data_IF_052441684459
#
_entry.id   IF_052441684459
#
_cell.length_a   1.000
_cell.length_b   1.000
_cell.length_c   1.000
_cell.angle_alpha   90.00
_cell.angle_beta   90.00
_cell.angle_gamma   90.00
#
_symmetry.space_group_name_H-M   'P 1'
#
loop_
_entity.id
_entity.type
_entity.pdbx_description
1 polymer ?
#
# COMPACT_ATOMS: atom_id res chain seq x y z
N UNK A 1 27.58 -4.38 7.77
CA UNK A 1 26.69 -4.00 9.10
C UNK A 1 27.45 -4.67 10.25
N UNK A 2 27.22 -4.22 11.17
CA UNK A 2 27.11 -4.44 12.57
C UNK A 2 25.74 -5.60 12.88
N UNK A 3 25.94 -5.71 13.89
CA UNK A 3 24.46 -6.84 14.37
C UNK A 3 23.39 -5.83 14.79
N UNK A 4 23.34 -4.51 15.04
CA UNK A 4 22.28 -3.77 15.33
C UNK A 4 21.56 -3.16 13.26
N UNK A 5 22.04 -3.02 12.72
CA UNK A 5 21.84 -2.59 11.30
C UNK A 5 21.39 -3.82 11.06
N UNK A 6 21.97 -5.10 10.92
CA UNK A 6 20.99 -6.14 10.55
C UNK A 6 19.85 -6.25 10.78
N UNK A 7 19.43 -6.15 12.05
CA UNK A 7 18.15 -6.04 12.68
C UNK A 7 17.35 -5.01 12.83
N UNK A 8 18.21 -3.57 12.45
CA UNK A 8 17.27 -2.34 11.87
C UNK A 8 16.92 -2.73 10.43
N UNK A 9 17.47 -3.53 9.38
CA UNK A 9 16.91 -3.65 8.27
C UNK A 9 16.12 -4.83 7.75
N UNK A 10 16.30 -5.56 8.62
CA UNK A 10 15.47 -6.76 9.00
C UNK A 10 13.92 -6.16 8.92
N UNK A 11 13.77 -5.51 10.20
CA UNK A 11 12.71 -4.57 10.86
C UNK A 11 11.95 -3.73 9.20
N UNK A 12 12.81 -2.98 8.77
CA UNK A 12 12.32 -1.58 7.77
C UNK A 12 12.26 -2.80 6.35
N UNK A 13 12.66 -3.55 6.12
CA UNK A 13 12.72 -4.70 5.18
C UNK A 13 10.86 -5.79 5.29
N UNK A 14 10.53 -5.73 6.38
CA UNK A 14 9.58 -6.54 6.98
C UNK A 14 8.36 -5.83 7.60
N UNK A 15 8.26 -4.10 7.41
CA UNK A 15 7.47 -3.85 8.07
C UNK A 15 6.69 -3.13 6.88
N UNK A 16 5.33 -3.40 7.04
CA UNK A 16 4.58 -2.52 6.29
C UNK A 16 4.51 -0.92 5.92
N UNK A 17 4.82 -0.39 7.30
CA UNK A 17 4.80 1.30 7.65
C UNK A 17 6.37 1.83 7.70
N UNK A 18 6.22 2.95 7.60
CA UNK A 18 7.42 4.09 8.41
C UNK A 18 7.86 3.27 9.51
N UNK A 19 8.38 3.29 9.96
CA UNK A 19 9.30 3.25 11.80
C UNK A 19 10.08 4.48 12.08
N UNK A 20 9.70 4.92 13.49
CA UNK A 20 10.24 5.85 14.15
C UNK A 20 11.70 5.34 14.22
N UNK A 21 12.20 6.36 14.75
CA UNK A 21 13.78 5.95 15.49
C UNK A 21 13.34 5.49 17.15
N UNK A 22 12.44 5.63 17.67
CA UNK A 22 11.65 4.97 18.78
C UNK A 22 11.43 3.58 18.75
N UNK A 23 11.10 3.07 17.66
CA UNK A 23 10.66 1.39 17.07
C UNK A 23 11.47 0.77 16.84
N UNK A 24 12.92 1.50 16.49
CA UNK A 24 13.35 1.14 15.83
C UNK A 24 14.46 0.86 17.22
N UNK A 25 14.82 1.45 17.95
CA UNK A 25 15.52 1.78 19.27
C UNK A 25 15.09 0.62 19.92
N UNK A 26 13.69 -0.03 20.44
CA UNK A 26 13.08 -0.69 20.93
C UNK A 26 13.60 -1.98 20.68
N UNK A 27 13.52 -2.31 18.94
CA UNK A 27 14.24 -3.52 18.28
C UNK A 27 15.70 -3.60 18.95
N UNK A 28 16.71 -3.08 18.57
CA UNK A 28 18.24 -3.04 18.78
C UNK A 28 18.68 -2.62 20.39
N UNK A 29 17.26 -2.19 21.17
CA UNK A 29 17.61 -1.99 22.62
C UNK A 29 18.26 -0.72 23.13
N UNK A 30 17.85 0.01 22.63
CA UNK A 30 18.85 1.84 22.27
C UNK A 30 17.87 2.18 22.59
N UNK A 31 17.67 3.23 24.06
CA UNK A 31 16.63 4.45 23.77
C UNK A 31 17.49 5.76 23.46
N UNK A 32 18.35 6.07 22.96
CA UNK A 32 18.89 7.51 22.54
C UNK A 32 18.56 7.83 20.87
N UNK A 33 17.41 8.40 20.85
CA UNK A 33 16.97 8.55 19.70
C UNK A 33 18.13 8.70 18.19
N UNK A 34 18.89 9.60 18.93
CA UNK A 34 20.23 9.86 17.91
C UNK A 34 21.19 9.16 17.78
N UNK A 35 21.21 8.18 18.34
CA UNK A 35 22.09 6.73 18.02
C UNK A 35 21.19 6.34 16.69
N UNK A 36 20.09 5.63 17.54
CA UNK A 36 19.41 4.63 16.31
C UNK A 36 19.45 5.80 15.25
N UNK A 37 19.39 7.15 14.97
CA UNK A 37 19.04 8.03 13.75
C UNK A 37 20.41 7.54 12.61
N UNK A 38 21.70 7.83 13.97
CA UNK A 38 22.79 7.90 12.83
C UNK A 38 22.96 6.11 12.86
N UNK A 39 22.84 5.22 13.23
CA UNK A 39 22.44 3.81 12.51
C UNK A 39 21.34 3.37 11.63
N UNK A 40 20.77 4.55 11.61
CA UNK A 40 19.48 4.14 10.31
C UNK A 40 20.29 4.85 9.08
N UNK A 41 20.79 6.40 9.43
CA UNK A 41 21.89 6.85 8.61
C UNK A 41 22.93 6.24 7.78
N UNK A 42 23.45 5.20 8.55
CA UNK A 42 24.74 4.63 8.35
C UNK A 42 24.15 3.56 7.55
N UNK A 43 22.75 2.96 7.36
CA UNK A 43 21.83 2.01 6.86
C UNK A 43 21.42 2.46 5.66
N UNK A 44 21.26 3.46 5.71
CA UNK A 44 20.95 4.72 4.18
C UNK A 44 22.14 5.01 3.07
N UNK A 45 23.57 4.87 3.47
CA UNK A 45 24.56 5.39 2.95
C UNK A 45 25.00 4.07 2.90
N UNK A 46 24.96 2.98 3.26
CA UNK A 46 25.51 1.32 2.76
C UNK A 46 24.93 0.70 1.29
N UNK A 47 23.52 1.26 1.48
CA UNK A 47 22.48 1.25 0.27
C UNK A 47 22.86 2.20 -0.80
N UNK A 48 23.25 3.25 -0.78
CA UNK A 48 23.71 4.44 -1.71
C UNK A 48 25.07 3.51 -1.92
N UNK A 49 25.85 3.35 -1.37
CA UNK A 49 27.18 3.13 -1.58
C UNK A 49 27.21 1.63 -2.64
N UNK A 50 26.19 0.43 -2.31
CA UNK A 50 26.28 -0.24 -2.89
C UNK A 50 25.43 -0.72 -4.40
N UNK A 51 24.99 0.62 -4.59
CA UNK A 51 24.41 1.06 -6.04
C UNK A 51 22.88 -0.12 -5.95
N UNK A 52 22.02 -0.53 -4.83
CA UNK A 52 21.15 -1.46 -4.83
C UNK A 52 19.65 -0.43 -5.70
N UNK A 53 19.37 -1.63 -5.94
CA UNK A 53 17.87 -1.48 -7.11
C UNK A 53 16.68 -0.71 -5.58
N UNK A 54 17.16 -1.02 -4.38
CA UNK A 54 16.40 -0.89 -3.08
C UNK A 54 17.14 0.13 -2.74
N UNK A 55 16.58 1.38 -1.40
CA UNK A 55 17.02 1.93 -1.26
C UNK A 55 16.14 2.33 0.61
N UNK A 56 16.85 2.63 1.78
CA UNK A 56 16.72 3.42 2.64
C UNK A 56 15.95 4.47 2.47
N UNK A 57 15.16 5.06 2.55
CA UNK A 57 14.05 6.52 2.75
C UNK A 57 13.60 6.63 4.18
N UNK A 58 14.07 8.44 4.37
CA UNK A 58 13.53 9.07 5.62
C UNK A 58 12.23 9.94 5.23
N UNK A 59 11.27 9.97 5.39
CA UNK A 59 10.52 11.26 5.68
C UNK A 59 9.57 11.32 6.69
N UNK A 60 9.71 12.53 7.34
CA UNK A 60 9.12 13.11 8.40
C UNK A 60 9.72 12.86 9.78
N UNK A 61 10.94 12.39 9.28
CA UNK A 61 11.74 11.63 10.58
C UNK A 61 10.84 9.97 11.50
N UNK A 62 10.51 9.78 10.19
CA UNK A 62 10.49 7.79 9.73
C UNK A 62 11.10 7.21 8.83
N UNK A 63 11.58 6.20 8.86
CA UNK A 63 12.73 5.08 7.97
C UNK A 63 11.93 3.97 7.29
N UNK A 64 12.12 4.03 5.95
CA UNK A 64 11.29 2.71 5.48
C UNK A 64 11.99 2.79 4.46
N UNK A 65 12.10 0.76 3.92
CA UNK A 65 12.43 0.53 2.40
C UNK A 65 12.02 0.27 1.46
N UNK A 66 12.03 1.42 0.11
CA UNK A 66 11.28 1.54 -1.10
C UNK A 66 12.09 1.15 -2.44
N UNK A 67 11.34 0.58 -3.35
CA UNK A 67 12.68 0.79 -4.90
C UNK A 67 12.88 1.90 -5.17
N UNK A 68 14.52 1.91 -5.66
CA UNK A 68 14.69 3.45 -6.74
C UNK A 68 13.89 3.38 -7.82
N UNK A 69 13.55 4.78 -7.58
CA UNK A 69 12.32 5.24 -8.80
C UNK A 69 12.72 4.83 -10.34
N UNK A 70 14.04 4.77 -10.69
CA UNK A 70 14.59 4.36 -11.96
C UNK A 70 13.76 2.47 -12.15
N UNK A 71 13.71 2.01 -10.95
CA UNK A 71 13.33 0.45 -10.80
C UNK A 71 11.68 0.28 -11.06
N UNK A 72 11.09 1.38 -10.71
CA UNK A 72 9.63 1.34 -10.88
C UNK A 72 8.36 0.72 -11.91
N UNK A 73 9.63 0.50 -12.90
CA UNK A 73 8.79 -0.13 -13.95
C UNK A 73 8.81 -1.45 -13.27
N UNK A 74 9.72 -2.20 -13.13
CA UNK A 74 9.82 -3.76 -12.44
C UNK A 74 8.97 -4.03 -11.72
N UNK A 75 9.27 -3.03 -11.09
CA UNK A 75 7.69 -3.58 -9.73
C UNK A 75 6.33 -3.17 -10.20
N UNK A 76 6.34 -2.25 -11.03
CA UNK A 76 4.76 -2.27 -11.51
C UNK A 76 4.48 -3.80 -12.64
N UNK A 77 5.33 -4.42 -13.41
CA UNK A 77 5.34 -5.66 -13.88
C UNK A 77 4.88 -6.68 -12.78
N UNK A 78 5.26 -7.22 -11.77
CA UNK A 78 5.42 -7.37 -10.42
C UNK A 78 3.76 -7.36 -9.91
N UNK A 79 3.58 -6.08 -9.72
CA UNK A 79 2.63 -5.12 -9.20
C UNK A 79 1.27 -5.81 -10.16
N UNK A 80 1.52 -6.23 -11.08
CA UNK A 80 0.38 -6.49 -12.60
C UNK A 80 -0.66 -7.35 -12.14
N UNK A 81 -0.21 -8.24 -10.77
CA UNK A 81 -1.63 -9.07 -10.15
C UNK A 81 -2.65 -8.21 -9.57
N UNK A 82 -2.40 -6.94 -9.76
CA UNK A 82 -3.22 -5.68 -8.75
C UNK A 82 -3.63 -4.57 -9.75
N UNK A 83 -2.94 -4.70 -10.87
CA UNK A 83 -3.44 -3.31 -11.99
C UNK A 83 -5.20 -3.71 -12.37
N UNK A 84 -5.68 -2.86 -11.46
CA UNK A 84 -7.44 -2.91 -11.81
C UNK A 84 -7.80 -1.45 -12.93
N UNK A 85 -8.05 -2.07 -13.81
CA UNK A 85 -7.92 -1.11 -14.91
C UNK A 85 -8.29 0.57 -14.62
N UNK A 86 -7.83 1.50 -15.52
CA UNK A 86 -7.78 2.49 -14.81
C UNK A 86 -9.69 3.00 -14.84
N UNK A 87 -10.50 2.55 -15.68
CA UNK A 87 -11.83 2.16 -15.55
C UNK A 87 -13.17 2.02 -14.32
N UNK A 88 -12.17 0.92 -14.35
CA UNK A 88 -12.63 0.00 -12.95
C UNK A 88 -11.85 0.62 -11.77
N UNK A 89 -11.21 1.61 -11.61
CA UNK A 89 -10.91 2.35 -10.57
C UNK A 89 -11.76 3.62 -10.64
N UNK A 90 -12.24 4.18 -11.83
CA UNK A 90 -13.32 5.18 -11.56
C UNK A 90 -14.75 4.63 -10.86
N UNK A 91 -15.05 3.39 -11.25
CA UNK A 91 -16.26 2.56 -10.95
C UNK A 91 -16.35 2.14 -9.27
N UNK A 92 -14.68 1.57 -9.18
CA UNK A 92 -14.31 1.05 -7.37
C UNK A 92 -14.47 2.56 -6.42
N UNK A 93 -13.97 3.84 -7.24
CA UNK A 93 -14.12 4.80 -5.98
C UNK A 93 -15.39 5.56 -5.90
N UNK A 94 -16.46 5.34 -7.23
CA UNK A 94 -17.64 5.82 -7.00
C UNK A 94 -18.87 4.77 -5.75
N UNK A 95 -18.05 3.30 -6.17
CA UNK A 95 -19.06 2.01 -5.48
C UNK A 95 -18.23 2.56 -3.82
N UNK A 96 -17.37 2.71 -3.53
CA UNK A 96 -16.60 2.99 -2.17
C UNK A 96 -17.50 4.60 -1.02
N UNK A 97 -17.41 5.46 -2.53
CA UNK A 97 -18.04 6.57 -1.86
C UNK A 97 -19.56 6.16 -1.34
N UNK A 98 -20.57 5.30 -2.25
CA UNK A 98 -21.53 5.53 -1.93
C UNK A 98 -22.03 3.78 -0.95
N UNK A 99 -21.15 3.48 -0.94
CA UNK A 99 -21.08 1.99 -0.24
C UNK A 99 -22.56 1.38 -0.14
N UNK A 100 -23.07 0.29 -0.85
CA UNK A 100 -24.54 -0.21 -0.78
C UNK A 100 -25.21 0.29 -2.30
N UNK A 101 -24.68 0.83 -3.25
CA UNK A 101 -25.14 1.66 -4.48
C UNK A 101 -25.58 -0.10 -5.34
N UNK A 102 -26.66 0.06 -5.97
CA UNK A 102 -27.37 -1.32 -6.83
C UNK A 102 -26.58 -0.70 -8.43
N UNK A 103 -26.03 -1.78 -9.17
CA UNK A 103 -25.62 -2.03 -10.62
C UNK A 103 -26.89 -0.93 -11.18
N UNK A 104 -28.31 -0.60 -10.80
CA UNK A 104 -28.88 -0.02 -11.25
C UNK A 104 -28.75 1.30 -11.53
N UNK A 105 -28.35 1.34 -10.20
CA UNK A 105 -27.92 3.04 -9.97
C UNK A 105 -26.49 3.91 -10.62
N UNK A 106 -25.47 2.38 -10.02
CA UNK A 106 -24.47 2.44 -10.51
C UNK A 106 -24.29 2.91 -12.34
N UNK A 107 -24.92 2.27 -12.97
CA UNK A 107 -25.72 2.45 -14.39
C UNK A 107 -25.73 3.66 -14.92
N UNK A 108 -27.14 4.21 -13.95
CA UNK A 108 -27.73 5.81 -14.67
C UNK A 108 -26.08 7.28 -14.19
N UNK A 109 -24.74 6.58 -13.30
CA UNK A 109 -23.76 7.48 -12.89
C UNK A 109 -23.08 7.39 -14.17
N UNK A 110 -22.46 6.48 -14.39
CA UNK A 110 -21.12 5.85 -15.35
C UNK A 110 -21.53 5.31 -16.69
N UNK A 111 -23.11 4.91 -17.04
CA UNK A 111 -22.84 4.33 -17.88
C UNK A 111 -22.54 2.67 -18.31
N UNK A 112 -23.23 2.39 -19.48
CA UNK A 112 -22.73 0.38 -20.10
C UNK A 112 -21.55 0.16 -19.27
N UNK A 113 -19.94 0.59 -19.43
CA UNK A 113 -19.02 0.35 -19.18
C UNK A 113 -19.00 -0.22 -18.00
N UNK A 114 -19.88 -0.08 -16.68
CA UNK A 114 -19.80 -0.20 -14.93
C UNK A 114 -19.49 -1.87 -15.32
N UNK A 115 -20.80 -2.84 -15.93
CA UNK A 115 -21.14 -4.13 -15.86
C UNK A 115 -19.58 -4.97 -16.25
N UNK A 116 -18.16 -4.65 -17.18
CA UNK A 116 -16.93 -5.52 -17.11
C UNK A 116 -15.53 -4.73 -15.63
N UNK A 117 -16.42 -3.51 -15.50
CA UNK A 117 -15.80 -3.31 -14.32
C UNK A 117 -16.10 -3.57 -13.40
N UNK A 118 -17.38 -3.81 -12.53
CA UNK A 118 -17.74 -4.78 -11.63
C UNK A 118 -17.69 -6.19 -11.57
N UNK A 119 -17.49 -6.83 -12.63
CA UNK A 119 -16.70 -8.07 -13.25
C UNK A 119 -15.51 -8.27 -12.29
N UNK A 120 -14.98 -7.52 -12.91
CA UNK A 120 -13.15 -7.00 -12.76
C UNK A 120 -12.88 -7.01 -11.18
N UNK A 121 -13.30 -6.29 -11.09
CA UNK A 121 -13.46 -5.65 -9.15
C UNK A 121 -13.88 -6.36 -8.31
N UNK A 122 -14.96 -7.53 -8.59
CA UNK A 122 -15.57 -8.18 -7.89
C UNK A 122 -14.27 -10.08 -7.81
N UNK A 123 -13.71 -10.13 -9.20
CA UNK A 123 -12.84 -11.31 -9.58
C UNK A 123 -11.50 -10.70 -8.74
N UNK A 124 -11.60 -9.60 -8.73
CA UNK A 124 -9.84 -8.95 -7.74
C UNK A 124 -10.48 -9.07 -6.79
N UNK A 125 -11.70 -9.05 -6.14
CA UNK A 125 -11.93 -9.14 -4.71
C UNK A 125 -11.83 -7.82 -4.06
N UNK A 126 -11.70 -6.44 -4.89
CA UNK A 126 -12.19 -5.15 -4.06
C UNK A 126 -13.03 -5.17 -3.79
N UNK A 127 -14.64 -5.99 -4.47
CA UNK A 127 -15.82 -4.94 -4.53
C UNK A 127 -16.49 -6.55 -4.17
N UNK A 128 -17.36 -6.61 -3.12
CA UNK A 128 -18.96 -7.66 -3.16
C UNK A 128 -19.94 -7.42 -3.18
N UNK A 129 -20.96 -8.30 -3.92
CA UNK A 129 -22.11 -8.00 -3.80
C UNK A 129 -23.11 -8.61 -2.86
N UNK A 130 -24.26 -7.78 -2.19
CA UNK A 130 -24.94 -8.16 -1.13
C UNK A 130 -26.20 -8.12 -1.53
N UNK A 131 -27.40 -9.40 -1.08
CA UNK A 131 -28.57 -9.64 -1.53
C UNK A 131 -29.21 -7.93 -0.70
N UNK A 132 -30.05 -7.22 -1.80
CA UNK A 132 -30.85 -6.28 -1.45
C UNK A 132 -32.26 -6.34 -1.92
N UNK A 133 -32.99 -6.97 -1.16
CA UNK A 133 -34.15 -7.41 -1.71
C UNK A 133 -34.46 -8.14 -3.04
N UNK A 134 -35.15 -7.80 -3.82
CA UNK A 134 -34.90 -8.45 -5.37
C UNK A 134 -33.57 -8.37 -6.12
N UNK A 135 -32.44 -7.24 -5.81
CA UNK A 135 -31.47 -6.48 -6.11
C UNK A 135 -30.57 -6.57 -5.45
N UNK A 136 -29.18 -6.69 -5.82
CA UNK A 136 -27.74 -6.58 -5.24
C UNK A 136 -27.09 -5.40 -4.88
N UNK A 137 -26.70 -5.16 -3.88
CA UNK A 137 -26.23 -3.87 -3.73
C UNK A 137 -24.58 -4.07 -3.76
N UNK A 138 -23.83 -3.23 -4.01
CA UNK A 138 -22.20 -3.32 -3.95
C UNK A 138 -21.30 -2.55 -3.14
N UNK A 139 -20.71 -3.46 -2.57
CA UNK A 139 -19.78 -2.96 -1.18
C UNK A 139 -18.04 -3.03 -1.85
N UNK A 140 -17.48 -2.44 -0.69
CA UNK A 140 -16.52 -2.41 -1.12
C UNK A 140 -15.76 -3.47 -0.01
N UNK A 141 -14.53 -4.40 -0.03
CA UNK A 141 -14.44 -5.35 0.82
C UNK A 141 -13.46 -5.07 1.80
N UNK A 142 -13.03 -5.94 2.99
CA UNK A 142 -11.70 -5.76 3.31
C UNK A 142 -10.09 -5.59 2.98
N UNK A 143 -9.95 -6.51 1.60
CA UNK A 143 -9.41 -6.37 1.04
C UNK A 143 -9.16 -4.99 0.23
N UNK A 144 -10.32 -4.25 0.09
CA UNK A 144 -9.72 -2.58 -0.43
C UNK A 144 -9.46 -1.91 0.63
N UNK A 145 -9.89 -1.95 1.74
CA UNK A 145 -9.64 -1.25 3.03
C UNK A 145 -7.88 -1.68 2.91
N UNK A 146 -7.51 -2.76 3.12
CA UNK A 146 -5.96 -2.75 3.13
C UNK A 146 -5.19 -1.84 2.16
N UNK A 147 -5.68 -2.36 1.01
CA UNK A 147 -5.25 -1.98 -0.08
C UNK A 147 -5.37 -0.46 -0.74
N UNK A 148 -6.45 0.57 -0.21
CA UNK A 148 -6.43 1.76 -0.49
C UNK A 148 -6.49 2.71 0.81
N UNK A 149 -6.70 1.80 2.06
CA UNK A 149 -7.40 2.62 2.91
C UNK A 149 -6.09 2.51 4.30
N UNK A 150 -5.52 1.54 4.05
CA UNK A 150 -3.99 1.51 5.51
C UNK A 150 -3.39 2.30 4.73
N UNK A 151 -3.06 3.40 4.62
CA UNK A 151 -2.40 3.97 4.67
C UNK A 151 -3.14 5.76 5.13
N UNK A 152 -4.17 5.96 5.27
CA UNK A 152 -5.47 6.89 5.96
C UNK A 152 -4.47 7.31 7.55
N UNK A 153 -3.82 7.60 7.65
CA UNK A 153 -3.26 8.57 9.01
C UNK A 153 -2.78 9.36 8.48
N UNK A 154 -3.53 10.21 8.18
CA UNK A 154 -3.53 11.45 8.05
C UNK A 154 -4.76 12.52 8.68
#
# INVERSE_FOLDING_TARGET
MDEQLKTIEAALFMSSRPLTALDLGKLIGVAAPGFVDAKAKELMAEYEKLGSSIKVACEGGKYYMTLRSEYAKVARDFAKEAEISKHALKTLAYINKFNGITKRELFRKLGSSIYNDVAELAEKGFVEQKRLGRSKSLHTTQKFREYFQGDQQL
#
